data_IF_646807638776
#
_entry.id   IF_646807638776
#
_cell.length_a   1.000
_cell.length_b   1.000
_cell.length_c   1.000
_cell.angle_alpha   90.00
_cell.angle_beta   90.00
_cell.angle_gamma   90.00
#
_symmetry.space_group_name_H-M   'P 1'
#
loop_
_entity.id
_entity.type
_entity.pdbx_description
1 polymer ?
#
# COMPACT_ATOMS: atom_id res chain seq x y z
N UNK A 1 18.67 -28.25 -22.05
CA UNK A 1 18.52 -27.85 -20.55
C UNK A 1 18.95 -29.32 -19.86
N UNK A 2 20.44 -29.30 -19.19
CA UNK A 2 20.93 -30.88 -19.20
C UNK A 2 21.59 -29.98 -17.81
N UNK A 3 22.13 -29.27 -17.57
CA UNK A 3 23.32 -28.54 -16.49
C UNK A 3 22.66 -27.50 -15.61
N UNK A 4 21.54 -27.86 -15.10
CA UNK A 4 21.17 -26.79 -14.11
C UNK A 4 21.60 -27.07 -12.90
N UNK A 5 22.18 -28.17 -12.80
CA UNK A 5 23.12 -28.50 -11.43
C UNK A 5 24.57 -28.13 -11.31
N UNK A 6 25.17 -27.95 -12.83
CA UNK A 6 26.40 -27.28 -12.63
C UNK A 6 25.87 -25.72 -12.59
N UNK A 7 25.44 -24.96 -13.39
CA UNK A 7 25.34 -23.72 -13.71
C UNK A 7 24.54 -22.99 -12.25
N UNK A 8 23.55 -23.66 -11.49
CA UNK A 8 22.96 -23.32 -10.83
C UNK A 8 22.88 -24.28 -9.96
N UNK A 9 24.16 -24.39 -8.73
CA UNK A 9 23.35 -26.08 -7.99
C UNK A 9 22.55 -25.55 -6.81
N UNK A 10 22.55 -24.22 -6.83
CA UNK A 10 21.75 -24.04 -5.18
C UNK A 10 20.47 -24.32 -5.65
N UNK A 11 19.99 -23.41 -6.75
CA UNK A 11 18.41 -23.48 -6.86
C UNK A 11 17.82 -25.06 -7.19
N UNK A 12 19.05 -25.55 -7.88
CA UNK A 12 19.33 -27.44 -8.04
C UNK A 12 18.82 -28.13 -6.78
N UNK A 13 19.19 -27.67 -6.16
CA UNK A 13 19.48 -28.35 -4.63
C UNK A 13 18.13 -28.34 -3.66
N UNK A 14 17.56 -26.86 -3.98
CA UNK A 14 16.92 -27.24 -2.80
C UNK A 14 15.34 -27.44 -3.83
N UNK A 15 15.19 -27.23 -5.10
CA UNK A 15 14.76 -27.91 -6.25
C UNK A 15 14.06 -29.60 -5.56
N UNK A 16 15.71 -30.55 -6.12
CA UNK A 16 15.57 -31.41 -6.14
C UNK A 16 14.92 -32.04 -4.02
N UNK A 17 15.18 -30.94 -3.44
CA UNK A 17 14.76 -30.74 -1.65
C UNK A 17 13.36 -30.96 -2.14
N UNK A 18 12.74 -30.65 -2.79
CA UNK A 18 11.42 -30.80 -2.58
C UNK A 18 10.56 -29.61 -2.47
N UNK A 19 11.40 -28.41 -2.34
CA UNK A 19 10.71 -26.86 -1.45
C UNK A 19 10.33 -26.34 -2.58
N UNK A 20 9.04 -26.25 -2.72
CA UNK A 20 7.83 -25.60 -3.29
C UNK A 20 8.13 -23.88 -3.61
N UNK A 21 8.35 -23.66 -2.49
CA UNK A 21 8.67 -21.99 -2.24
C UNK A 21 10.23 -22.05 -2.03
N UNK A 22 11.13 -21.12 -2.87
CA UNK A 22 12.44 -20.75 -2.65
C UNK A 22 12.38 -19.07 -2.30
N UNK A 23 13.53 -19.42 -1.09
CA UNK A 23 13.43 -17.43 -1.23
C UNK A 23 15.14 -17.22 -1.70
N UNK A 24 15.39 -16.18 -2.38
CA UNK A 24 16.35 -15.89 -3.45
C UNK A 24 17.37 -14.80 -2.46
N UNK A 25 16.83 -14.35 -0.97
CA UNK A 25 17.11 -12.80 -0.22
C UNK A 25 16.61 -12.79 1.05
N UNK A 26 17.42 -12.03 1.69
CA UNK A 26 16.63 -12.25 3.73
C UNK A 26 15.78 -11.65 3.33
N UNK A 27 15.09 -10.85 2.37
CA UNK A 27 13.52 -10.10 2.99
C UNK A 27 12.83 -11.29 3.08
N UNK A 28 11.78 -10.25 3.62
CA UNK A 28 10.14 -10.78 4.33
C UNK A 28 9.66 -11.21 3.31
N UNK A 29 8.79 -12.12 3.11
CA UNK A 29 7.67 -12.78 2.15
C UNK A 29 8.06 -12.59 0.71
N UNK A 30 9.45 -12.95 0.31
CA UNK A 30 9.95 -12.94 -0.96
C UNK A 30 10.22 -14.26 -1.45
N UNK A 31 9.27 -15.41 -0.73
CA UNK A 31 9.10 -16.45 -1.16
C UNK A 31 8.48 -16.74 -2.81
N UNK A 32 9.24 -17.12 -3.45
CA UNK A 32 9.06 -17.49 -5.13
C UNK A 32 8.78 -19.13 -5.37
N UNK A 33 7.48 -19.48 -6.12
CA UNK A 33 7.65 -20.61 -6.76
C UNK A 33 8.79 -21.54 -7.35
N UNK A 34 8.99 -22.49 -6.86
CA UNK A 34 10.33 -23.15 -7.83
C UNK A 34 10.69 -22.83 -9.00
N UNK A 35 9.62 -22.93 -9.82
CA UNK A 35 9.20 -22.88 -11.27
C UNK A 35 9.85 -21.88 -11.73
N UNK A 36 8.87 -21.09 -10.68
CA UNK A 36 9.46 -19.20 -11.55
C UNK A 36 10.93 -19.14 -11.20
N UNK A 37 11.78 -19.40 -9.90
CA UNK A 37 12.99 -19.24 -9.87
C UNK A 37 13.77 -19.64 -10.96
N UNK A 38 13.56 -21.06 -11.51
CA UNK A 38 14.08 -21.43 -12.71
C UNK A 38 13.92 -20.86 -13.82
N UNK A 39 12.88 -20.75 -14.10
CA UNK A 39 12.73 -19.42 -15.18
C UNK A 39 13.72 -18.26 -15.14
N UNK A 40 13.80 -17.74 -14.31
CA UNK A 40 14.21 -16.42 -13.53
C UNK A 40 15.95 -16.57 -13.87
N UNK A 41 16.26 -18.03 -13.42
CA UNK A 41 17.64 -18.38 -13.70
C UNK A 41 17.93 -18.33 -15.17
N UNK A 42 17.38 -18.73 -15.80
CA UNK A 42 17.50 -19.35 -17.53
C UNK A 42 17.27 -17.98 -18.17
N UNK A 43 15.83 -17.20 -17.82
CA UNK A 43 15.96 -15.76 -18.31
C UNK A 43 16.57 -14.96 -18.11
N UNK A 44 17.95 -14.84 -17.18
CA UNK A 44 18.27 -13.87 -16.61
C UNK A 44 19.17 -13.01 -17.45
N UNK A 45 20.02 -13.51 -18.57
CA UNK A 45 20.53 -12.88 -19.54
C UNK A 45 20.16 -12.09 -20.34
N UNK A 46 18.37 -12.48 -21.01
CA UNK A 46 17.55 -11.95 -21.73
C UNK A 46 16.54 -11.15 -21.09
N UNK A 47 16.79 -11.09 -19.53
CA UNK A 47 16.00 -10.11 -18.65
C UNK A 47 16.77 -8.84 -18.23
N UNK A 48 18.20 -8.95 -18.40
CA UNK A 48 19.21 -7.78 -17.90
C UNK A 48 18.93 -6.75 -18.67
N UNK A 49 19.56 -5.43 -18.53
CA UNK A 49 19.75 -4.50 -18.96
C UNK A 49 20.09 -4.38 -20.49
N UNK A 50 19.71 -4.57 -21.52
CA UNK A 50 20.07 -4.19 -22.92
C UNK A 50 20.00 -5.82 -23.41
N UNK A 51 19.11 -6.42 -23.04
CA UNK A 51 18.86 -7.83 -22.77
C UNK A 51 17.06 -7.91 -23.73
N UNK A 52 17.25 -8.97 -24.72
CA UNK A 52 15.54 -8.67 -25.39
C UNK A 52 14.38 -7.86 -24.75
N UNK A 53 14.29 -8.60 -24.03
CA UNK A 53 12.92 -7.60 -23.36
C UNK A 53 12.81 -6.65 -22.33
N UNK A 54 13.91 -6.30 -22.14
CA UNK A 54 13.69 -4.77 -21.65
C UNK A 54 13.96 -3.50 -22.75
N UNK A 55 12.86 -2.74 -23.01
CA UNK A 55 13.13 -1.30 -23.81
C UNK A 55 11.92 -0.80 -24.91
N UNK A 56 12.29 -0.11 -25.90
CA UNK A 56 11.62 -0.11 -27.19
C UNK A 56 11.83 -1.00 -28.58
N UNK A 57 11.03 -2.08 -28.66
CA UNK A 57 11.75 -2.87 -29.69
C UNK A 57 12.41 -3.35 -30.29
N UNK A 58 12.91 -4.11 -30.23
CA UNK A 58 14.03 -4.15 -31.32
C UNK A 58 13.69 -4.85 -32.82
N UNK A 59 13.97 -4.39 -33.38
CA UNK A 59 14.16 -4.90 -35.25
C UNK A 59 14.12 -5.92 -35.49
N UNK A 60 13.90 -6.73 -36.24
CA UNK A 60 14.05 -8.33 -36.56
C UNK A 60 15.75 -8.91 -36.97
N UNK A 61 16.12 -8.00 -36.70
CA UNK A 61 17.93 -7.82 -37.98
C UNK A 61 18.96 -7.90 -36.63
N UNK A 62 18.44 -6.99 -35.56
CA UNK A 62 18.94 -6.86 -34.21
C UNK A 62 18.59 -7.77 -33.41
N UNK A 63 17.24 -8.64 -33.51
CA UNK A 63 17.47 -9.61 -32.93
C UNK A 63 17.88 -11.11 -33.03
N UNK A 64 18.10 -11.24 -34.03
CA UNK A 64 18.87 -12.03 -34.87
C UNK A 64 20.32 -12.03 -34.51
N UNK A 65 21.09 -10.95 -34.77
CA UNK A 65 22.46 -10.46 -33.87
C UNK A 65 22.63 -10.41 -32.86
N UNK A 66 21.19 -10.40 -31.86
CA UNK A 66 21.51 -10.53 -30.16
C UNK A 66 21.28 -12.14 -29.85
N UNK A 67 20.88 -12.72 -30.28
CA UNK A 67 20.57 -14.40 -30.41
C UNK A 67 21.59 -14.61 -30.86
N UNK A 68 22.48 -14.81 -31.99
CA UNK A 68 23.67 -15.05 -32.51
C UNK A 68 24.51 -14.34 -31.64
N UNK A 69 25.21 -13.41 -30.85
CA UNK A 69 25.98 -12.70 -29.54
C UNK A 69 25.60 -13.24 -28.46
N UNK A 70 24.93 -13.63 -28.69
CA UNK A 70 24.18 -14.01 -26.91
C UNK A 70 25.11 -15.47 -25.96
N UNK A 71 25.23 -15.85 -26.77
CA UNK A 71 26.30 -16.86 -25.88
C UNK A 71 27.77 -16.75 -25.49
N UNK A 72 28.32 -16.11 -26.63
CA UNK A 72 29.64 -15.60 -25.80
C UNK A 72 29.26 -14.42 -25.15
N UNK A 73 28.67 -13.54 -25.26
CA UNK A 73 28.41 -12.75 -24.37
C UNK A 73 27.87 -13.10 -23.10
N UNK A 74 27.17 -14.33 -23.10
CA UNK A 74 26.72 -14.88 -21.73
C UNK A 74 28.22 -15.81 -21.06
N UNK A 75 29.01 -16.31 -21.88
CA UNK A 75 30.01 -16.94 -21.22
C UNK A 75 31.47 -15.95 -20.67
N UNK A 76 31.36 -14.70 -21.78
CA UNK A 76 32.28 -13.44 -20.95
C UNK A 76 31.70 -12.84 -20.27
N UNK A 77 30.14 -12.61 -19.76
CA UNK A 77 29.78 -11.68 -18.36
C UNK A 77 29.55 -12.73 -17.52
N UNK A 78 29.67 -14.14 -17.22
CA UNK A 78 29.65 -15.20 -16.43
C UNK A 78 31.38 -15.01 -15.95
N UNK A 79 32.34 -14.81 -16.63
CA UNK A 79 33.64 -14.89 -16.53
C UNK A 79 33.65 -13.78 -15.60
N UNK A 80 33.55 -12.60 -15.84
CA UNK A 80 33.36 -11.29 -15.09
C UNK A 80 32.90 -10.89 -14.08
N UNK A 81 31.97 -11.97 -13.52
CA UNK A 81 31.01 -12.44 -12.36
C UNK A 81 31.98 -13.07 -11.18
N UNK A 82 32.77 -14.06 -11.53
CA UNK A 82 33.91 -14.79 -11.37
C UNK A 82 34.56 -14.51 -11.29
N UNK A 83 35.35 -13.68 -11.89
CA UNK A 83 36.87 -12.62 -11.90
C UNK A 83 36.59 -11.56 -11.19
N UNK A 84 35.33 -10.78 -10.97
CA UNK A 84 35.02 -9.83 -10.16
C UNK A 84 34.57 -9.82 -8.68
N UNK A 85 33.51 -11.15 -8.58
CA UNK A 85 33.28 -11.81 -7.48
C UNK A 85 32.22 -11.35 -7.29
N UNK A 86 31.44 -10.04 -8.37
CA UNK A 86 30.30 -9.24 -8.23
C UNK A 86 29.10 -10.59 -8.92
N UNK A 87 28.19 -11.35 -8.47
CA UNK A 87 27.47 -11.59 -8.68
C UNK A 87 26.04 -10.89 -9.06
N UNK A 88 25.74 -10.65 -10.17
CA UNK A 88 24.60 -9.80 -10.71
C UNK A 88 23.22 -10.39 -10.20
N UNK A 89 22.55 -10.35 -9.10
CA UNK A 89 21.60 -10.52 -8.42
C UNK A 89 20.41 -9.43 -8.79
N UNK A 90 19.24 -9.82 -9.81
CA UNK A 90 17.89 -8.97 -9.48
C UNK A 90 17.13 -9.03 -8.66
N UNK A 91 17.54 -8.74 -6.99
CA UNK A 91 16.66 -8.99 -6.13
C UNK A 91 15.78 -8.12 -5.85
N UNK A 92 15.56 -6.79 -6.89
CA UNK A 92 14.49 -5.62 -6.92
C UNK A 92 13.00 -5.95 -7.51
N UNK A 93 12.38 -6.68 -7.18
CA UNK A 93 11.09 -6.97 -7.42
C UNK A 93 10.37 -6.43 -6.62
N UNK A 94 10.00 -5.67 -5.14
CA UNK A 94 8.95 -5.44 -4.55
C UNK A 94 9.99 -3.29 -4.54
N UNK A 95 8.95 -2.74 -5.25
CA UNK A 95 9.55 -1.27 -5.27
C UNK A 95 9.51 -0.41 -3.96
N UNK A 96 8.23 -1.05 -3.25
CA UNK A 96 8.20 -0.78 -2.29
C UNK A 96 9.04 -0.99 -0.47
N UNK A 97 10.02 -1.98 -0.72
CA UNK A 97 10.77 -2.64 0.61
C UNK A 97 12.03 -2.06 -0.09
N UNK A 98 12.14 -0.77 -1.11
CA UNK A 98 13.57 -0.53 -1.17
C UNK A 98 13.99 0.24 0.06
N UNK A 99 15.70 0.56 0.33
CA UNK A 99 15.74 1.23 1.47
C UNK A 99 15.71 2.59 0.92
N UNK A 100 15.55 3.00 0.00
CA UNK A 100 15.93 4.51 -0.16
C UNK A 100 13.93 4.34 0.01
N UNK A 101 13.16 3.94 -0.41
CA UNK A 101 11.71 4.01 -0.03
C UNK A 101 11.36 4.07 1.64
N UNK A 102 11.95 2.89 1.99
CA UNK A 102 11.48 3.22 3.18
C UNK A 102 12.30 4.01 3.95
N UNK A 103 13.68 4.72 3.73
CA UNK A 103 14.00 6.09 4.14
C UNK A 103 13.29 7.66 4.13
N UNK A 104 12.56 7.36 2.87
CA UNK A 104 11.66 8.48 2.78
C UNK A 104 10.00 8.36 3.14
N UNK A 105 10.12 7.39 3.16
CA UNK A 105 8.39 7.22 4.05
C UNK A 105 8.67 7.27 5.78
N UNK A 106 9.81 7.05 6.33
CA UNK A 106 10.38 7.13 7.86
C UNK A 106 10.30 8.91 7.48
N UNK A 107 10.96 9.20 6.59
CA UNK A 107 10.88 11.10 6.30
C UNK A 107 9.83 11.85 6.60
N UNK A 108 8.87 10.89 5.58
CA UNK A 108 7.55 11.61 5.19
C UNK A 108 7.03 11.72 6.52
N UNK A 109 6.60 10.39 7.31
CA UNK A 109 6.37 9.35 8.39
C UNK A 109 6.41 11.22 9.59
N UNK A 110 7.91 11.16 9.97
CA UNK A 110 8.29 11.94 11.27
C UNK A 110 8.00 13.49 10.67
N UNK A 111 7.78 13.87 9.55
CA UNK A 111 7.55 15.94 9.35
C UNK A 111 6.00 15.77 9.33
N UNK A 112 5.63 14.79 9.13
CA UNK A 112 4.28 14.75 9.78
C UNK A 112 3.82 15.06 11.43
N UNK A 113 3.93 13.85 11.65
CA UNK A 113 4.35 13.80 13.19
C UNK A 113 5.22 15.03 13.80
N UNK A 114 5.75 15.35 13.58
CA UNK A 114 6.28 17.02 14.02
C UNK A 114 5.66 17.89 13.50
N UNK A 115 4.71 18.37 12.46
CA UNK A 115 3.81 19.13 12.31
C UNK A 115 2.51 19.23 13.26
N UNK A 116 1.94 17.56 13.40
CA UNK A 116 0.73 17.59 14.15
C UNK A 116 1.22 17.99 15.78
N UNK A 117 2.59 17.73 16.03
CA UNK A 117 3.02 17.62 17.59
C UNK A 117 2.69 19.50 17.86
N UNK A 118 3.40 20.17 16.74
CA UNK A 118 3.85 21.27 16.98
C UNK A 118 2.14 22.49 16.78
N UNK A 119 0.99 21.87 16.22
CA UNK A 119 0.03 22.03 15.03
C UNK A 119 -1.15 20.91 16.13
N UNK A 120 -1.30 20.88 16.69
CA UNK A 120 -2.33 19.37 17.36
C UNK A 120 -3.33 20.18 16.70
N UNK A 121 -4.00 19.49 16.27
CA UNK A 121 -6.03 20.08 16.42
C UNK A 121 -6.64 19.57 17.18
N UNK A 122 -6.51 18.85 17.82
CA UNK A 122 -7.20 18.72 19.19
C UNK A 122 -6.70 18.86 20.25
N UNK A 123 -6.14 19.72 20.43
CA UNK A 123 -5.91 20.47 21.97
C UNK A 123 -7.15 21.50 21.59
N UNK A 124 -7.70 21.15 22.70
CA UNK A 124 -8.89 21.54 23.18
C UNK A 124 -9.57 21.49 24.50
N UNK A 125 -10.76 22.25 24.83
CA UNK A 125 -10.67 21.87 26.18
C UNK A 125 -11.23 20.81 26.74
N UNK A 126 -10.80 20.05 27.99
CA UNK A 126 -10.82 18.80 28.15
C UNK A 126 -12.77 18.89 28.29
N UNK A 127 -12.89 17.47 26.95
CA UNK A 127 -14.54 17.10 26.99
C UNK A 127 -14.84 18.02 26.34
N UNK A 128 -14.93 19.07 25.76
CA UNK A 128 -15.20 19.34 24.77
C UNK A 128 -15.25 18.43 22.80
N UNK A 129 -16.14 18.73 21.93
CA UNK A 129 -16.42 17.91 21.18
C UNK A 129 -16.36 18.53 19.57
N UNK A 130 -15.57 18.28 18.84
CA UNK A 130 -14.84 19.45 17.38
C UNK A 130 -14.76 18.28 16.62
N UNK A 131 -15.35 19.26 15.49
CA UNK A 131 -15.83 18.39 14.02
C UNK A 131 -14.41 18.94 13.69
N UNK A 132 -13.76 17.63 12.72
CA UNK A 132 -12.21 17.79 12.35
C UNK A 132 -12.44 18.31 10.83
N UNK A 133 -14.12 18.43 10.42
CA UNK A 133 -14.56 18.58 9.14
C UNK A 133 -14.52 20.44 8.57
N UNK A 134 -14.86 20.74 10.06
CA UNK A 134 -15.60 22.11 9.80
C UNK A 134 -14.96 23.11 10.90
N UNK A 135 -14.26 22.50 11.86
CA UNK A 135 -13.44 22.84 12.86
C UNK A 135 -14.24 23.53 13.99
N UNK A 136 -15.90 22.95 13.88
CA UNK A 136 -16.26 24.05 14.81
C UNK A 136 -16.77 23.16 16.29
N UNK A 137 -16.85 23.38 17.62
CA UNK A 137 -16.74 23.12 18.91
C UNK A 137 -17.67 22.67 19.56
N UNK A 138 -18.70 21.45 19.66
CA UNK A 138 -19.87 21.08 20.51
C UNK A 138 -20.26 22.46 21.53
N UNK A 139 -21.55 22.63 21.70
CA UNK A 139 -22.13 23.02 22.87
C UNK A 139 -22.10 22.06 23.46
N UNK A 140 -22.80 22.77 25.15
CA UNK A 140 -22.46 21.85 26.04
C UNK A 140 -23.67 20.77 26.23
N UNK A 141 -25.12 21.22 25.55
CA UNK A 141 -26.08 21.01 25.14
C UNK A 141 -25.65 19.53 24.20
N UNK A 142 -24.99 19.75 23.21
CA UNK A 142 -24.65 18.49 22.07
C UNK A 142 -24.32 17.41 22.66
N UNK A 143 -25.34 16.18 22.04
CA UNK A 143 -24.85 15.13 22.61
C UNK A 143 -24.85 13.75 21.15
N UNK A 144 -24.31 14.08 20.53
CA UNK A 144 -24.08 13.16 19.39
C UNK A 144 -23.40 11.55 19.97
N UNK A 145 -22.50 12.06 20.71
CA UNK A 145 -22.05 10.32 21.15
C UNK A 145 -22.92 9.54 21.72
N UNK A 146 -24.37 10.43 22.20
CA UNK A 146 -25.47 9.17 22.36
C UNK A 146 -26.36 8.58 21.47
N UNK A 147 -26.07 8.76 19.93
CA UNK A 147 -26.69 8.10 19.24
C UNK A 147 -26.79 6.39 19.27
N UNK A 148 -26.16 5.90 19.93
CA UNK A 148 -25.91 4.26 20.07
C UNK A 148 -26.92 4.47 21.05
N UNK A 149 -27.55 5.34 21.32
CA UNK A 149 -28.80 4.76 22.56
C UNK A 149 -30.00 4.66 21.71
N UNK A 150 -29.82 5.73 21.01
CA UNK A 150 -30.87 5.54 19.82
C UNK A 150 -31.41 4.57 19.33
N UNK A 151 -30.16 3.83 18.35
CA UNK A 151 -30.49 2.33 17.58
C UNK A 151 -31.45 1.07 18.27
N UNK A 152 -31.66 1.50 19.76
CA UNK A 152 -32.01 -0.01 20.16
C UNK A 152 -33.74 0.25 20.33
N UNK A 153 -34.08 1.53 19.85
CA UNK A 153 -35.40 1.97 19.79
C UNK A 153 -35.90 1.96 18.74
N UNK A 154 -35.39 1.71 17.80
CA UNK A 154 -35.80 0.80 15.90
C UNK A 154 -36.25 -0.16 15.92
N UNK A 155 -36.08 -1.19 16.88
CA UNK A 155 -36.79 -2.51 16.78
C UNK A 155 -37.69 -2.31 17.68
N UNK A 156 -38.19 -1.75 18.27
CA UNK A 156 -39.33 -1.92 19.35
C UNK A 156 -40.89 -1.42 18.60
N UNK A 157 -40.80 -0.62 17.41
CA UNK A 157 -41.96 -0.55 16.58
C UNK A 157 -42.19 -1.63 15.18
N UNK A 158 -42.97 -1.84 15.65
CA UNK A 158 -43.27 -3.18 14.95
C UNK A 158 -44.21 -2.47 13.85
N UNK A 159 -44.11 -2.52 12.81
CA UNK A 159 -45.04 -2.23 11.60
C UNK A 159 -44.79 -0.99 10.72
N UNK A 160 -44.01 0.28 11.05
CA UNK A 160 -43.98 1.33 10.40
C UNK A 160 -42.19 1.26 9.50
N UNK A 161 -42.79 1.99 8.16
CA UNK A 161 -41.48 1.46 7.23
C UNK A 161 -40.31 2.84 8.21
N UNK A 162 -39.35 2.38 7.42
CA UNK A 162 -38.16 2.92 8.18
C UNK A 162 -37.88 4.31 7.42
N UNK A 163 -38.20 5.18 6.56
CA UNK A 163 -38.21 6.52 5.49
C UNK A 163 -39.48 7.09 6.55
N UNK A 164 -40.39 6.68 7.05
CA UNK A 164 -41.52 7.42 7.62
C UNK A 164 -41.81 7.36 8.69
N UNK A 165 -40.50 6.93 9.74
CA UNK A 165 -40.51 6.65 11.26
C UNK A 165 -39.49 8.01 11.48
N UNK A 166 -40.29 9.42 12.25
CA UNK A 166 -39.67 10.68 12.70
C UNK A 166 -39.67 9.96 14.22
N UNK A 167 -38.61 10.58 15.10
CA UNK A 167 -38.43 10.48 16.25
C UNK A 167 -39.05 11.52 17.11
N UNK A 168 -39.66 11.41 18.14
CA UNK A 168 -40.37 12.35 18.87
C UNK A 168 -39.08 13.70 19.01
N UNK A 169 -39.64 14.97 19.09
CA UNK A 169 -38.25 15.78 19.31
C UNK A 169 -37.22 15.41 20.81
N UNK A 170 -37.50 14.74 21.90
CA UNK A 170 -37.19 14.38 22.96
C UNK A 170 -36.19 13.14 23.09
N UNK A 171 -36.38 12.52 21.70
CA UNK A 171 -35.42 11.13 21.35
C UNK A 171 -34.50 11.91 20.70
N UNK A 172 -34.78 12.91 19.70
CA UNK A 172 -33.97 13.20 18.60
C UNK A 172 -32.49 13.63 19.27
N UNK A 173 -31.37 13.30 18.68
CA UNK A 173 -29.95 13.50 19.42
C UNK A 173 -29.99 15.43 18.96
N UNK A 174 -29.21 15.92 20.10
CA UNK A 174 -29.17 17.27 19.74
C UNK A 174 -27.64 17.13 19.17
N UNK A 175 -27.46 17.32 17.71
CA UNK A 175 -26.25 17.34 16.88
C UNK A 175 -25.55 18.93 16.91
N UNK A 176 -24.32 18.60 16.56
CA UNK A 176 -23.43 20.13 16.44
C UNK A 176 -24.16 21.11 15.33
N UNK A 177 -24.35 22.35 16.00
CA UNK A 177 -25.31 23.36 14.40
C UNK A 177 -25.05 23.41 13.51
N UNK A 178 -25.81 22.97 12.42
CA UNK A 178 -26.01 22.74 11.20
C UNK A 178 -25.55 24.29 10.58
N UNK A 179 -24.33 25.13 10.37
CA UNK A 179 -24.14 26.01 9.56
C UNK A 179 -24.58 25.45 8.55
N UNK A 180 -25.82 26.06 7.91
CA UNK A 180 -26.06 26.17 6.60
C UNK A 180 -25.61 27.29 6.02
N UNK A 181 -24.38 26.69 4.93
CA UNK A 181 -23.53 27.83 3.99
C UNK A 181 -24.24 28.07 3.23
N UNK A 182 -24.68 29.52 2.77
CA UNK A 182 -24.70 30.19 1.30
C UNK A 182 -23.53 30.14 0.98
N UNK A 183 -23.61 29.33 -0.36
CA UNK A 183 -22.12 30.06 -1.46
C UNK A 183 -23.01 30.07 -2.59
N UNK A 184 -23.29 31.13 -3.17
CA UNK A 184 -24.22 31.82 -4.58
C UNK A 184 -25.24 31.67 -4.87
N UNK A 185 -25.94 31.30 -3.52
CA UNK A 185 -27.28 31.50 -3.19
C UNK A 185 -28.00 30.04 -3.07
N UNK A 186 -27.32 28.88 -3.08
CA UNK A 186 -27.75 27.75 -2.84
C UNK A 186 -27.31 26.96 -2.06
N UNK A 187 -27.78 27.03 -0.37
CA UNK A 187 -28.19 26.08 0.84
C UNK A 187 -27.14 24.99 0.80
N UNK A 188 -25.92 24.64 0.78
CA UNK A 188 -25.16 23.62 1.11
C UNK A 188 -25.52 22.72 2.36
N UNK A 189 -25.82 21.63 2.64
CA UNK A 189 -25.84 21.11 4.00
C UNK A 189 -24.85 20.59 4.14
N UNK A 190 -24.21 20.60 5.17
CA UNK A 190 -22.55 19.80 5.43
C UNK A 190 -23.01 18.96 6.34
N UNK A 191 -22.60 17.45 5.94
CA UNK A 191 -22.50 16.66 6.84
C UNK A 191 -21.63 16.28 7.92
N UNK A 192 -22.44 16.46 8.94
CA UNK A 192 -21.18 16.00 10.49
C UNK A 192 -20.76 14.97 10.91
N UNK A 193 -20.73 14.12 10.26
CA UNK A 193 -20.08 12.68 10.57
C UNK A 193 -18.87 12.20 11.01
N UNK A 194 -18.15 13.14 11.04
CA UNK A 194 -16.82 13.40 11.75
C UNK A 194 -16.69 14.37 12.78
N UNK A 195 -16.83 13.60 14.40
CA UNK A 195 -16.48 13.98 15.63
C UNK A 195 -15.52 13.44 16.39
N UNK A 196 -14.75 14.00 16.81
CA UNK A 196 -13.48 13.66 17.86
C UNK A 196 -13.87 14.40 18.85
N UNK A 197 -13.59 13.85 20.31
CA UNK A 197 -13.65 14.26 21.96
C UNK A 197 -12.21 13.87 22.34
N UNK A 198 -11.82 15.35 22.91
CA UNK A 198 -10.17 15.65 23.25
C UNK A 198 -10.15 14.66 24.33
N UNK A 199 -9.12 14.38 24.30
CA UNK A 199 -8.82 13.31 25.81
C UNK A 199 -8.33 14.77 26.59
#
# INVERSE_FOLDING_TARGET
MLELKETNPDVYNRFSSGLFVIRRGDRFWAGLPSDLVIEQALMRTIKTTGGLTRGRGMEEKQRTRWLLAMPACADINESMQELTGATYSTSGQHKDLFVARKERDHKDTYEIFQYLNDYNPFVSEEGALHSVATDMTASASCNPHEARKSEKLSWTNDGTKAFDFVFRRKEQIERMGLKQLVVDGEKLKIDLSFSFRGC
#
